data_IF_264156049621
#
_entry.id   IF_264156049621
#
_cell.length_a   1.000
_cell.length_b   1.000
_cell.length_c   1.000
_cell.angle_alpha   90.00
_cell.angle_beta   90.00
_cell.angle_gamma   90.00
#
_symmetry.space_group_name_H-M   'P 1'
#
loop_
_entity.id
_entity.type
_entity.pdbx_description
1 polymer ?
#
# COMPACT_ATOMS: atom_id res chain seq x y z
N UNK A 1 0.69 -20.32 61.37
CA UNK A 1 2.13 -20.33 60.82
C UNK A 1 1.58 -21.28 59.43
N UNK A 2 1.21 -20.08 58.05
CA UNK A 2 1.28 -20.61 56.70
C UNK A 2 2.91 -21.34 56.64
N UNK A 3 3.00 -21.91 55.25
CA UNK A 3 2.29 -21.67 53.87
C UNK A 3 2.07 -22.57 52.84
N UNK A 4 0.91 -22.27 52.24
CA UNK A 4 0.90 -21.57 50.97
C UNK A 4 1.89 -22.34 49.78
N UNK A 5 1.37 -23.42 48.63
CA UNK A 5 1.94 -23.84 47.75
C UNK A 5 0.92 -22.84 46.86
N UNK A 6 1.74 -22.37 46.17
CA UNK A 6 1.78 -21.84 44.60
C UNK A 6 2.68 -21.98 43.78
N UNK A 7 2.50 -22.68 42.31
CA UNK A 7 3.39 -23.55 41.61
C UNK A 7 3.64 -22.03 41.00
N UNK A 8 5.14 -22.24 40.07
CA UNK A 8 5.68 -21.29 39.38
C UNK A 8 5.14 -21.54 37.97
N UNK A 9 3.92 -20.40 37.37
CA UNK A 9 3.15 -20.50 35.94
C UNK A 9 5.07 -20.65 35.26
N UNK A 10 3.86 -21.58 34.21
CA UNK A 10 5.03 -21.75 32.59
C UNK A 10 5.51 -20.05 31.96
N UNK A 11 6.67 -20.16 31.96
CA UNK A 11 7.21 -18.90 30.87
C UNK A 11 5.97 -18.82 29.62
N UNK A 12 4.93 -17.96 29.64
CA UNK A 12 4.21 -17.83 28.38
C UNK A 12 5.59 -17.10 27.15
N UNK A 13 6.08 -18.32 26.35
CA UNK A 13 7.00 -17.75 25.66
C UNK A 13 6.33 -16.54 24.64
N UNK A 14 7.05 -15.61 25.15
CA UNK A 14 6.86 -13.74 24.17
C UNK A 14 7.39 -14.48 22.22
N UNK A 15 6.70 -15.46 21.53
CA UNK A 15 6.86 -15.53 20.30
C UNK A 15 6.73 -13.99 19.75
N UNK A 16 8.38 -14.05 19.58
CA UNK A 16 9.05 -12.54 19.12
C UNK A 16 7.83 -11.84 17.95
N UNK A 17 6.83 -11.20 17.86
CA UNK A 17 5.89 -10.72 17.07
C UNK A 17 6.47 -9.85 16.06
N UNK A 18 6.83 -9.76 14.53
CA UNK A 18 6.98 -8.68 14.00
C UNK A 18 6.36 -7.45 14.14
N UNK A 19 6.87 -6.10 14.48
CA UNK A 19 6.07 -4.80 14.10
C UNK A 19 6.17 -3.73 13.14
N UNK A 20 5.46 -3.49 12.67
CA UNK A 20 5.19 -2.42 11.37
C UNK A 20 3.87 -1.65 11.64
N UNK A 21 4.99 -0.21 11.83
CA UNK A 21 4.12 1.16 11.86
C UNK A 21 4.31 1.53 10.67
N UNK A 22 3.12 2.16 10.44
CA UNK A 22 2.60 2.65 9.25
C UNK A 22 2.18 3.88 9.37
N UNK A 23 2.55 4.81 8.58
CA UNK A 23 2.45 6.13 8.05
C UNK A 23 1.48 6.58 6.39
N UNK A 24 0.28 6.90 6.64
CA UNK A 24 -0.43 7.41 5.37
C UNK A 24 0.75 8.72 5.07
N UNK A 25 1.69 8.32 3.82
CA UNK A 25 2.09 9.71 3.01
C UNK A 25 0.90 10.03 2.20
N UNK A 26 -0.30 10.90 2.38
CA UNK A 26 -0.36 11.34 0.92
C UNK A 26 0.62 11.78 0.22
N UNK A 27 -0.04 12.11 -1.31
CA UNK A 27 1.02 12.19 -2.29
C UNK A 27 1.17 13.65 -2.30
N UNK A 28 2.33 14.21 -1.45
CA UNK A 28 2.53 15.47 -1.12
C UNK A 28 2.93 15.82 0.27
N UNK A 29 2.77 15.17 1.38
CA UNK A 29 3.54 15.36 2.17
C UNK A 29 5.17 14.56 2.09
N UNK A 30 6.06 15.42 2.68
CA UNK A 30 7.65 14.95 3.06
C UNK A 30 7.23 13.86 3.51
N UNK A 31 8.20 12.54 3.75
CA UNK A 31 7.83 11.75 4.93
C UNK A 31 8.91 12.41 5.95
N UNK A 32 7.86 11.92 7.39
CA UNK A 32 8.17 12.51 8.23
C UNK A 32 10.00 12.15 8.71
N UNK A 33 10.80 12.88 8.37
CA UNK A 33 12.12 12.89 9.34
C UNK A 33 12.18 12.27 10.68
N UNK A 34 11.60 10.99 10.71
CA UNK A 34 11.88 10.34 12.01
C UNK A 34 13.92 10.67 12.17
N UNK A 35 13.86 11.43 13.31
CA UNK A 35 15.08 11.52 14.37
C UNK A 35 15.12 10.06 14.35
N UNK A 36 16.79 9.35 14.67
CA UNK A 36 16.63 8.56 15.26
C UNK A 36 17.18 8.54 17.00
N UNK A 37 16.10 7.80 17.32
CA UNK A 37 15.75 7.99 18.71
C UNK A 37 16.37 8.14 19.64
N UNK A 38 18.15 8.55 19.91
CA UNK A 38 19.32 8.83 20.47
C UNK A 38 19.35 8.01 22.09
N UNK A 39 17.84 7.68 22.70
CA UNK A 39 17.89 7.46 24.06
C UNK A 39 17.91 6.04 24.53
N UNK A 40 19.32 5.95 24.64
CA UNK A 40 20.38 4.82 25.29
C UNK A 40 19.36 3.97 26.06
N UNK A 41 19.11 2.41 24.89
CA UNK A 41 18.97 1.25 25.38
C UNK A 41 19.49 0.66 24.43
N UNK A 42 20.81 0.25 23.64
CA UNK A 42 21.58 -0.32 22.78
C UNK A 42 21.00 -1.77 23.03
N UNK A 43 20.07 -2.47 22.98
CA UNK A 43 19.68 -3.67 21.84
C UNK A 43 18.80 -3.09 20.72
N UNK A 44 19.38 -4.07 19.53
CA UNK A 44 18.86 -3.73 18.69
C UNK A 44 17.47 -4.31 18.50
N UNK A 45 16.44 -3.66 18.22
CA UNK A 45 15.44 -4.33 18.69
C UNK A 45 14.80 -4.30 16.66
N UNK A 46 15.54 -5.77 16.29
CA UNK A 46 15.78 -6.26 14.84
C UNK A 46 14.47 -6.90 14.19
N UNK A 47 13.27 -6.24 14.42
CA UNK A 47 11.86 -6.55 14.35
C UNK A 47 10.83 -5.76 14.54
N UNK A 48 11.50 -4.42 14.37
CA UNK A 48 10.72 -3.34 13.94
C UNK A 48 10.66 -2.76 12.44
N UNK A 49 9.59 -2.71 11.64
CA UNK A 49 9.57 -1.64 10.45
C UNK A 49 9.08 -0.51 10.46
N UNK A 50 9.61 0.32 9.99
CA UNK A 50 8.45 1.59 10.05
C UNK A 50 8.58 2.18 8.65
N UNK A 51 7.54 2.58 8.12
CA UNK A 51 7.19 3.01 6.92
C UNK A 51 5.95 3.28 6.34
N UNK A 52 5.59 3.63 4.67
CA UNK A 52 4.52 4.05 4.47
C UNK A 52 3.79 2.90 3.71
N UNK A 53 2.45 3.01 3.19
CA UNK A 53 2.09 2.02 2.07
C UNK A 53 2.77 0.86 1.44
N UNK A 54 3.94 1.09 0.77
CA UNK A 54 4.73 0.46 -0.31
C UNK A 54 5.27 -0.39 0.78
N UNK A 55 5.98 -0.13 1.73
CA UNK A 55 6.96 -0.65 2.77
C UNK A 55 6.12 -2.22 3.13
N UNK A 56 5.02 -1.29 3.76
CA UNK A 56 4.01 -2.42 4.19
C UNK A 56 4.00 -3.62 2.67
N UNK A 57 3.56 -3.49 1.67
CA UNK A 57 3.61 -4.27 0.78
C UNK A 57 4.72 -4.77 0.29
N UNK A 58 5.80 -4.36 0.34
CA UNK A 58 6.59 -5.15 -0.23
C UNK A 58 7.12 -6.19 1.12
N UNK A 59 7.02 -6.11 1.97
CA UNK A 59 6.99 -6.90 3.00
C UNK A 59 6.30 -7.81 3.03
N UNK A 60 5.01 -7.59 2.87
CA UNK A 60 3.91 -8.90 2.39
C UNK A 60 4.01 -9.78 0.82
N UNK A 61 4.61 -9.01 0.48
CA UNK A 61 4.85 -9.95 -0.94
C UNK A 61 6.02 -10.63 -0.71
N UNK A 62 6.96 -10.63 0.03
CA UNK A 62 8.16 -11.11 0.31
C UNK A 62 7.92 -12.04 1.00
N UNK A 63 6.90 -11.84 2.38
CA UNK A 63 6.46 -13.38 3.11
C UNK A 63 5.40 -14.62 2.56
N UNK A 64 4.94 -13.39 1.17
CA UNK A 64 3.94 -14.91 0.69
C UNK A 64 4.48 -15.34 -0.63
N UNK A 65 5.70 -15.17 -0.81
CA UNK A 65 6.54 -15.66 -1.93
C UNK A 65 5.93 -14.90 -3.03
N UNK A 66 5.81 -13.90 -3.45
CA UNK A 66 5.17 -13.20 -4.53
C UNK A 66 5.62 -11.58 -4.67
N UNK A 67 7.28 -11.69 -4.48
CA UNK A 67 7.83 -10.27 -5.15
C UNK A 67 7.74 -9.52 -5.91
N UNK A 68 7.26 -8.39 -6.07
CA UNK A 68 6.98 -8.07 -7.59
C UNK A 68 8.53 -7.28 -7.68
N UNK A 69 8.82 -6.72 -8.92
CA UNK A 69 10.28 -6.42 -9.01
C UNK A 69 9.81 -4.75 -9.45
N UNK A 70 10.41 -3.83 -9.27
CA UNK A 70 10.14 -2.90 -8.70
C UNK A 70 10.37 -2.13 -10.35
N UNK A 71 9.50 -1.67 -10.87
CA UNK A 71 9.14 -1.09 -12.21
C UNK A 71 9.09 0.55 -12.22
N UNK A 72 10.14 1.33 -12.70
CA UNK A 72 10.34 2.75 -12.58
C UNK A 72 9.12 3.42 -13.29
N UNK A 73 8.74 4.34 -12.98
CA UNK A 73 7.87 5.47 -13.33
C UNK A 73 7.57 5.30 -14.89
N UNK A 74 9.03 5.84 -15.08
CA UNK A 74 9.32 5.98 -16.80
C UNK A 74 8.47 4.37 -17.42
N UNK A 75 9.03 3.79 -17.21
CA UNK A 75 8.83 2.32 -17.98
C UNK A 75 7.43 2.27 -18.41
N UNK A 76 6.99 2.47 -16.76
CA UNK A 76 5.46 2.23 -17.03
C UNK A 76 4.56 3.57 -17.54
N UNK A 77 5.15 4.63 -17.67
CA UNK A 77 4.93 5.56 -18.34
C UNK A 77 4.73 5.28 -20.27
N UNK A 78 5.92 5.15 -20.77
CA UNK A 78 6.12 4.16 -22.11
C UNK A 78 5.71 3.71 -22.23
N UNK A 79 5.04 2.20 -21.64
CA UNK A 79 4.07 1.14 -21.67
C UNK A 79 2.48 1.79 -21.57
N UNK A 80 2.31 2.26 -21.36
CA UNK A 80 0.92 3.10 -21.05
C UNK A 80 0.34 3.72 -22.60
N UNK A 81 1.52 4.52 -22.62
CA UNK A 81 1.66 5.04 -24.27
C UNK A 81 1.39 4.36 -25.47
N UNK A 82 2.20 3.97 -25.30
CA UNK A 82 1.93 2.08 -26.20
C UNK A 82 0.64 1.98 -26.26
N UNK A 83 -0.41 1.68 -25.36
CA UNK A 83 -1.97 1.25 -25.28
C UNK A 83 -2.28 2.81 -25.64
N UNK A 84 -2.28 3.89 -25.43
CA UNK A 84 -3.00 5.27 -25.91
C UNK A 84 -2.93 5.26 -27.55
N UNK A 85 -1.45 4.60 -28.02
CA UNK A 85 -1.26 4.44 -29.05
C UNK A 85 -2.39 3.76 -29.77
N UNK A 86 -2.73 2.73 -29.27
CA UNK A 86 -4.46 1.83 -29.89
C UNK A 86 -5.26 2.09 -29.23
N UNK A 87 -5.70 3.13 -28.66
CA UNK A 87 -7.00 2.91 -27.94
C UNK A 87 -7.35 4.25 -29.20
N UNK A 88 -9.08 4.16 -29.20
CA UNK A 88 -9.81 5.42 -29.64
C UNK A 88 -9.69 6.16 -28.46
N UNK A 89 -9.61 7.30 -28.12
CA UNK A 89 -9.61 7.94 -27.32
C UNK A 89 -10.46 9.57 -28.02
N UNK A 90 -11.45 9.53 -26.89
CA UNK A 90 -12.34 10.74 -27.48
C UNK A 90 -11.90 12.59 -26.53
N UNK A 91 -12.30 11.88 -25.08
CA UNK A 91 -11.77 13.08 -24.30
C UNK A 91 -10.31 13.84 -24.61
N UNK A 92 -9.21 12.66 -24.22
CA UNK A 92 -8.16 13.36 -24.35
C UNK A 92 -7.39 13.15 -25.60
N UNK A 93 -7.78 13.38 -27.10
CA UNK A 93 -7.41 13.20 -28.44
C UNK A 93 -6.83 14.37 -28.07
N UNK A 94 -7.34 15.56 -27.89
CA UNK A 94 -6.51 16.88 -28.62
C UNK A 94 -5.19 16.63 -27.50
N UNK A 95 -5.11 16.32 -26.48
CA UNK A 95 -4.47 16.82 -25.37
C UNK A 95 -3.29 15.76 -26.13
N UNK A 96 -3.35 14.38 -26.27
CA UNK A 96 -2.62 13.13 -27.00
C UNK A 96 -1.84 14.03 -27.58
N UNK A 97 -2.61 14.39 -28.99
CA UNK A 97 -1.91 15.20 -30.57
C UNK A 97 -1.26 15.82 -30.36
N UNK A 98 -1.38 16.58 -28.88
CA UNK A 98 -0.16 18.06 -28.13
C UNK A 98 1.22 17.51 -27.72
N UNK A 99 1.04 16.16 -26.67
CA UNK A 99 2.15 15.78 -26.05
C UNK A 99 1.13 14.20 -25.62
N UNK A 100 1.82 13.45 -26.58
CA UNK A 100 1.33 11.94 -26.38
C UNK A 100 2.31 11.34 -25.12
N UNK A 101 3.04 11.87 -24.64
CA UNK A 101 4.46 11.22 -23.24
C UNK A 101 3.51 12.10 -22.07
N UNK A 102 3.59 13.27 -22.02
CA UNK A 102 3.19 14.14 -20.89
C UNK A 102 1.19 13.79 -20.50
N UNK A 103 0.64 13.36 -21.87
CA UNK A 103 -0.51 12.93 -21.81
C UNK A 103 -0.70 11.44 -20.80
N UNK A 104 0.22 10.62 -21.49
CA UNK A 104 0.15 9.26 -20.80
C UNK A 104 0.93 9.50 -19.73
N UNK A 105 1.71 10.06 -18.93
CA UNK A 105 2.35 10.39 -18.03
C UNK A 105 0.87 10.73 -16.58
N UNK A 106 0.24 11.55 -17.29
CA UNK A 106 -1.25 12.39 -16.57
C UNK A 106 -1.84 11.31 -16.30
N UNK A 107 -2.92 10.40 -17.45
CA UNK A 107 -3.65 9.55 -17.51
C UNK A 107 -3.14 8.15 -16.36
N UNK A 108 -1.75 8.11 -16.65
CA UNK A 108 -1.90 6.56 -16.03
C UNK A 108 -1.56 7.37 -14.45
N UNK A 109 -1.47 8.42 -14.03
CA UNK A 109 -1.80 8.64 -12.70
C UNK A 109 -2.80 8.68 -12.22
N UNK A 110 -4.11 9.46 -13.06
CA UNK A 110 -5.14 9.20 -12.72
C UNK A 110 -5.40 7.77 -12.73
N UNK A 111 -5.70 6.93 -13.33
CA UNK A 111 -6.14 5.27 -13.63
C UNK A 111 -5.50 4.72 -12.61
N UNK A 112 -4.41 5.20 -11.73
CA UNK A 112 -3.65 4.79 -10.64
C UNK A 112 -4.43 5.63 -9.65
N UNK A 113 -4.74 6.24 -9.52
CA UNK A 113 -5.58 7.37 -8.79
C UNK A 113 -6.57 6.39 -8.07
N UNK A 114 -7.64 6.39 -9.59
CA UNK A 114 -9.03 5.86 -9.38
C UNK A 114 -8.97 4.42 -8.89
N UNK A 115 -8.19 3.27 -9.30
CA UNK A 115 -8.20 2.25 -9.15
C UNK A 115 -7.87 1.85 -7.66
N UNK A 116 -7.23 2.95 -6.63
CA UNK A 116 -7.08 3.04 -5.27
C UNK A 116 -8.04 3.47 -4.63
N UNK A 117 -9.07 4.05 -5.55
CA UNK A 117 -9.96 4.41 -5.20
C UNK A 117 -11.27 3.14 -5.46
N UNK A 118 -10.92 2.34 -6.11
CA UNK A 118 -12.13 1.05 -6.17
C UNK A 118 -12.37 1.24 -7.29
N UNK A 119 -12.21 2.05 -8.50
CA UNK A 119 -12.28 1.83 -10.01
C UNK A 119 -12.03 1.02 -10.28
N UNK A 120 -12.87 -0.43 -11.20
CA UNK A 120 -12.26 -1.72 -11.75
C UNK A 120 -11.91 -1.21 -13.27
N UNK A 121 -11.75 -0.58 -13.98
CA UNK A 121 -11.34 -0.27 -15.41
C UNK A 121 -12.94 -0.61 -16.17
N UNK A 122 -13.65 -0.75 -15.74
CA UNK A 122 -14.85 -1.33 -16.73
C UNK A 122 -16.35 -0.50 -16.22
N UNK A 123 -15.75 0.35 -14.98
CA UNK A 123 -17.38 1.48 -15.27
C UNK A 123 -17.26 2.14 -15.85
N UNK A 124 -18.45 2.07 -16.90
CA UNK A 124 -18.53 3.40 -17.29
C UNK A 124 -19.62 4.44 -16.54
N UNK A 125 -18.33 5.10 -15.77
CA UNK A 125 -19.41 6.02 -15.04
C UNK A 125 -20.16 7.05 -16.07
N UNK A 126 -21.85 6.98 -16.49
CA UNK A 126 -22.49 7.41 -17.27
C UNK A 126 -22.24 9.04 -17.38
N UNK A 127 -20.97 9.52 -18.25
CA UNK A 127 -20.67 11.63 -17.93
C UNK A 127 -19.74 11.77 -17.98
N UNK A 128 -18.65 10.96 -17.63
CA UNK A 128 -16.82 11.41 -17.44
C UNK A 128 -16.45 10.63 -18.41
N UNK A 129 -15.96 11.64 -19.51
CA UNK A 129 -15.10 11.26 -20.77
C UNK A 129 -13.72 10.81 -20.50
N UNK A 130 -13.53 11.35 -19.41
CA UNK A 130 -11.71 10.78 -19.19
C UNK A 130 -11.91 9.73 -18.42
N UNK A 131 -12.74 9.11 -17.96
CA UNK A 131 -12.89 7.92 -16.81
C UNK A 131 -13.36 6.97 -17.88
N UNK A 132 -14.23 7.11 -18.92
CA UNK A 132 -14.83 6.38 -20.65
C UNK A 132 -13.21 5.86 -21.21
N UNK A 133 -12.29 7.19 -21.32
CA UNK A 133 -10.88 6.96 -22.51
C UNK A 133 -10.52 6.27 -21.57
N UNK A 134 -9.53 6.74 -20.03
CA UNK A 134 -9.09 5.41 -19.51
C UNK A 134 -9.97 3.69 -19.31
N UNK A 135 -10.93 3.80 -19.27
CA UNK A 135 -11.67 1.98 -19.45
C UNK A 135 -11.42 1.89 -20.78
N UNK A 136 -11.73 2.49 -21.77
CA UNK A 136 -11.21 2.05 -23.21
C UNK A 136 -9.44 1.42 -23.59
N UNK A 137 -8.56 2.25 -22.28
CA UNK A 137 -7.27 1.90 -22.54
C UNK A 137 -6.93 0.67 -21.85
N UNK A 138 -7.73 -0.06 -20.73
CA UNK A 138 -7.19 -0.76 -19.87
C UNK A 138 -7.72 -2.08 -20.58
N UNK A 139 -8.01 -2.38 -21.24
CA UNK A 139 -8.40 -3.74 -21.86
C UNK A 139 -7.35 -3.77 -23.18
N UNK A 140 -6.34 -3.12 -23.54
CA UNK A 140 -5.30 -2.94 -24.55
C UNK A 140 -3.84 -3.47 -24.25
N UNK A 141 -3.55 -4.45 -24.99
CA UNK A 141 -1.79 -4.53 -24.85
C UNK A 141 -0.69 -3.08 -25.43
N UNK A 142 0.07 -3.33 -25.15
CA UNK A 142 0.74 -4.70 -24.08
C UNK A 142 0.37 -4.25 -22.91
N UNK A 143 0.73 -5.55 -21.80
CA UNK A 143 0.81 -5.64 -20.46
C UNK A 143 1.13 -4.32 -19.81
N UNK A 144 0.62 -3.98 -18.96
CA UNK A 144 0.94 -2.71 -18.14
C UNK A 144 1.69 -3.69 -16.71
N UNK A 145 2.99 -3.35 -16.34
CA UNK A 145 3.29 -3.42 -15.17
C UNK A 145 2.47 -3.08 -13.78
N UNK A 146 2.47 -3.84 -12.93
CA UNK A 146 2.08 -3.92 -11.56
C UNK A 146 1.78 -2.74 -10.69
N UNK A 147 0.73 -1.97 -10.77
CA UNK A 147 0.39 -0.54 -10.00
C UNK A 147 0.52 -0.97 -8.33
N UNK A 148 0.05 0.50 -7.66
CA UNK A 148 -0.12 -0.11 -6.15
C UNK A 148 -1.52 -0.90 -6.08
N UNK A 149 -2.39 -0.62 -6.62
CA UNK A 149 -3.88 -1.73 -6.79
C UNK A 149 -3.65 -2.82 -6.97
N UNK A 150 -2.85 -3.16 -8.05
CA UNK A 150 -2.78 -4.45 -8.54
C UNK A 150 -1.92 -5.40 -7.72
N UNK A 151 -1.02 -4.54 -6.82
CA UNK A 151 -0.36 -5.52 -6.17
C UNK A 151 -0.83 -5.59 -4.84
N UNK A 152 -1.71 -4.68 -4.64
CA UNK A 152 -2.45 -5.00 -3.09
C UNK A 152 -3.61 -6.13 -3.82
N UNK A 153 -3.95 -6.09 -4.94
CA UNK A 153 -5.23 -7.58 -5.45
C UNK A 153 -4.45 -8.77 -5.47
N UNK A 154 -3.06 -8.63 -5.66
CA UNK A 154 -2.42 -9.86 -5.91
C UNK A 154 -2.02 -10.70 -4.60
N UNK A 155 -1.99 -9.38 -3.45
CA UNK A 155 -1.80 -9.89 -2.30
C UNK A 155 -3.04 -10.64 -1.89
N UNK A 156 -3.60 -10.13 -1.72
CA UNK A 156 -5.28 -10.74 -1.07
C UNK A 156 -5.42 -12.06 -1.68
N UNK A 157 -5.24 -12.15 -3.35
CA UNK A 157 -5.29 -13.43 -3.77
C UNK A 157 -4.24 -14.52 -3.20
N UNK A 158 -3.26 -13.66 -2.31
CA UNK A 158 -2.52 -14.88 -2.06
C UNK A 158 -2.75 -15.76 -1.05
N UNK A 159 -3.56 -14.60 -0.39
CA UNK A 159 -4.06 -14.37 1.20
C UNK A 159 -5.28 -15.42 1.00
N UNK A 160 -6.08 -15.47 -0.02
CA UNK A 160 -6.94 -16.11 0.03
C UNK A 160 -6.97 -17.51 -0.59
N UNK A 161 -5.88 -18.11 -1.65
CA UNK A 161 -5.37 -19.15 -1.35
C UNK A 161 -5.00 -20.23 -0.65
N UNK A 162 -4.56 -19.10 0.80
CA UNK A 162 -4.48 -20.07 2.22
C UNK A 162 -2.97 -19.72 2.61
N UNK A 163 -2.66 -19.02 1.54
CA UNK A 163 -1.09 -18.54 2.62
C UNK A 163 -1.20 -18.01 3.85
N UNK A 164 -0.24 -18.40 4.75
CA UNK A 164 -0.40 -17.71 5.72
C UNK A 164 0.89 -16.72 6.24
N UNK A 165 0.76 -15.56 6.90
CA UNK A 165 1.69 -14.84 7.37
C UNK A 165 2.25 -15.21 8.52
N UNK A 166 3.61 -14.80 8.39
CA UNK A 166 4.32 -14.89 9.77
C UNK A 166 3.58 -14.02 11.10
N UNK A 167 3.59 -14.42 12.01
CA UNK A 167 3.00 -14.13 13.65
C UNK A 167 3.63 -12.29 13.21
N UNK A 168 2.87 -11.17 13.45
CA UNK A 168 3.37 -9.81 13.10
C UNK A 168 2.34 -9.01 13.75
N UNK A 169 2.32 -7.60 13.89
CA UNK A 169 1.40 -6.87 14.73
C UNK A 169 1.32 -5.73 13.58
N UNK A 170 0.80 -5.01 13.41
CA UNK A 170 0.53 -3.47 12.58
C UNK A 170 0.02 -2.75 13.26
N UNK A 171 0.69 -1.16 13.54
CA UNK A 171 0.48 -0.34 14.34
C UNK A 171 -0.07 0.72 13.20
N UNK A 172 -0.98 0.92 12.98
CA UNK A 172 -1.78 2.23 12.25
C UNK A 172 -2.08 3.54 13.12
N UNK A 173 -1.45 4.51 12.30
CA UNK A 173 -1.19 5.73 13.09
C UNK A 173 -2.65 6.77 12.65
N UNK A 174 -2.66 6.30 11.49
CA UNK A 174 -4.21 6.82 10.92
C UNK A 174 -4.99 6.02 10.97
N UNK A 175 -6.63 6.48 11.39
CA UNK A 175 -8.02 5.51 10.89
C UNK A 175 -8.16 4.83 9.93
N UNK A 176 -8.40 3.65 9.80
CA UNK A 176 -8.41 2.64 8.40
C UNK A 176 -9.09 3.35 7.35
N UNK A 177 -10.28 4.20 8.13
CA UNK A 177 -10.72 4.94 6.83
C UNK A 177 -10.66 5.82 6.16
N UNK A 178 -9.15 6.35 6.83
CA UNK A 178 -8.32 7.16 6.17
C UNK A 178 -7.67 6.75 4.90
N UNK A 179 -7.34 5.50 4.83
CA UNK A 179 -6.75 4.70 3.99
C UNK A 179 -7.34 4.97 2.84
N UNK A 180 -6.94 4.73 1.70
CA UNK A 180 -7.93 4.31 0.19
C UNK A 180 -8.86 3.06 0.35
N UNK A 181 -9.90 3.14 -0.31
CA UNK A 181 -10.43 2.24 -0.11
C UNK A 181 -10.33 0.27 -0.39
N UNK A 182 -8.79 0.58 -1.60
CA UNK A 182 -8.47 -0.67 -1.79
C UNK A 182 -7.40 -1.41 -0.94
N UNK A 183 -6.80 -0.30 -0.18
CA UNK A 183 -6.12 -1.05 1.01
C UNK A 183 -7.07 -1.57 2.12
N UNK A 184 -8.16 -1.17 2.36
CA UNK A 184 -8.93 -1.22 3.42
C UNK A 184 -9.68 -2.84 3.68
N UNK A 185 -9.45 -3.63 2.86
CA UNK A 185 -9.58 -5.30 2.79
C UNK A 185 -8.39 -6.03 3.46
N UNK A 186 -7.59 -5.23 2.93
CA UNK A 186 -5.84 -6.16 2.89
C UNK A 186 -5.41 -5.50 4.42
N UNK A 187 -6.06 -4.70 5.31
CA UNK A 187 -5.54 -3.70 6.26
C UNK A 187 -6.03 -5.07 7.37
N UNK A 188 -7.82 -4.77 7.06
CA UNK A 188 -8.73 -5.89 8.05
C UNK A 188 -8.02 -7.22 8.18
N UNK A 189 -7.35 -7.84 7.23
CA UNK A 189 -6.76 -9.23 7.19
C UNK A 189 -5.40 -9.71 7.94
N UNK A 190 -4.84 -8.14 8.37
CA UNK A 190 -3.59 -8.14 8.92
C UNK A 190 -3.98 -7.80 10.45
N UNK A 191 -3.03 -8.55 11.41
CA UNK A 191 -3.28 -8.36 12.96
C UNK A 191 -2.74 -6.59 13.57
N UNK A 192 -4.01 -5.78 13.54
CA UNK A 192 -3.69 -4.80 13.86
C UNK A 192 -4.10 -4.18 15.35
N UNK A 193 -3.14 -3.07 15.55
CA UNK A 193 -3.20 -2.68 16.94
C UNK A 193 -2.96 -0.99 16.65
N UNK A 194 -3.79 -0.66 18.02
CA UNK A 194 -4.20 0.69 17.78
C UNK A 194 -3.04 1.60 18.09
N UNK A 195 -2.75 2.60 17.63
CA UNK A 195 -1.48 3.10 18.17
C UNK A 195 -1.91 3.91 19.70
N UNK A 196 -1.22 3.58 20.30
CA UNK A 196 -1.40 3.96 21.82
C UNK A 196 -1.48 5.64 21.48
N UNK A 197 -2.25 6.38 22.20
CA UNK A 197 -2.28 7.48 22.03
C UNK A 197 -0.68 8.24 22.33
N UNK A 198 -0.07 9.40 21.31
CA UNK A 198 1.09 9.68 22.00
C UNK A 198 1.13 10.77 23.53
N UNK A 199 0.99 10.04 24.89
CA UNK A 199 1.06 10.91 25.94
C UNK A 199 1.29 12.35 26.20
N UNK A 200 0.46 13.43 26.23
CA UNK A 200 0.55 14.75 25.96
C UNK A 200 1.59 14.76 26.28
N UNK A 201 3.12 15.76 25.37
CA UNK A 201 3.79 16.00 25.89
C UNK A 201 3.74 17.29 26.81
N UNK A 202 3.88 17.33 27.78
CA UNK A 202 3.62 19.05 28.59
C UNK A 202 4.55 19.40 28.12
N UNK A 203 4.48 20.74 27.83
CA UNK A 203 5.74 21.99 27.88
C UNK A 203 6.19 22.42 28.97
N UNK A 204 7.56 21.68 29.58
CA UNK A 204 8.29 22.35 30.72
C UNK A 204 8.31 24.29 30.42
#
# INVERSE_FOLDING_TARGET
MSPSSRGPSSPTAVRSAFELHLHLALAGSSPPTFAPDTTRSAIVRLHVLRGGPTVLLTWLETQLGAPVAPVGRVERTFRYLERLERADLTHTRQSFALDPLATAAVLLRRRDELALAGWSGSNASEGDGLVEDLGRVETLEPDLPLGLSERIDRVLDRLDEGTRLPPHRVVLHDPIDAWPPRWRPLLRRLELVSADAPAPTAPE
#
